data_IF_724717671357
#
_entry.id   IF_724717671357
#
_cell.length_a   1.000
_cell.length_b   1.000
_cell.length_c   1.000
_cell.angle_alpha   90.00
_cell.angle_beta   90.00
_cell.angle_gamma   90.00
#
_symmetry.space_group_name_H-M   'P 1'
#
loop_
_entity.id
_entity.type
_entity.pdbx_description
1 polymer ?
#
# COMPACT_ATOMS: atom_id res chain seq x y z
N UNK A 1 -1.24 -49.44 -41.74
CA UNK A 1 -0.19 -48.32 -41.05
C UNK A 1 -0.56 -47.15 -40.23
N UNK A 2 -1.12 -47.36 -39.08
CA UNK A 2 -0.98 -46.66 -38.09
C UNK A 2 0.32 -45.50 -38.04
N UNK A 3 -0.53 -44.08 -38.25
CA UNK A 3 0.15 -43.18 -37.41
C UNK A 3 -0.26 -42.52 -36.01
N UNK A 4 0.80 -42.43 -35.51
CA UNK A 4 0.75 -41.81 -34.07
C UNK A 4 0.09 -40.55 -33.66
N UNK A 5 -0.94 -41.08 -32.72
CA UNK A 5 -1.25 -39.97 -32.11
C UNK A 5 -0.13 -39.38 -31.02
N UNK A 6 0.39 -38.20 -31.59
CA UNK A 6 1.12 -37.49 -30.00
C UNK A 6 -0.03 -37.10 -29.08
N UNK A 7 0.37 -37.96 -27.97
CA UNK A 7 -0.36 -37.94 -26.55
C UNK A 7 -0.01 -36.17 -25.88
N UNK A 8 -0.54 -35.65 -25.98
CA UNK A 8 -0.48 -33.98 -25.20
C UNK A 8 -1.86 -34.46 -24.03
N UNK A 9 -1.42 -35.18 -23.17
CA UNK A 9 -2.16 -34.87 -22.07
C UNK A 9 -1.47 -36.11 -20.43
N UNK A 10 -0.39 -35.00 -20.41
CA UNK A 10 0.61 -35.18 -19.10
C UNK A 10 1.03 -34.32 -18.23
N UNK A 11 0.36 -32.74 -18.55
CA UNK A 11 0.83 -31.59 -17.97
C UNK A 11 -0.92 -31.59 -16.58
N UNK A 12 -1.79 -31.65 -17.02
CA UNK A 12 -3.31 -31.20 -16.50
C UNK A 12 -3.35 -32.41 -14.89
N UNK A 13 -2.31 -32.98 -14.85
CA UNK A 13 -2.62 -34.29 -13.69
C UNK A 13 -1.39 -33.93 -12.84
N UNK A 14 -0.70 -32.88 -12.76
CA UNK A 14 -0.24 -32.39 -11.76
C UNK A 14 -0.29 -31.76 -10.77
N UNK A 15 -1.02 -30.54 -11.63
CA UNK A 15 -1.75 -29.14 -10.96
C UNK A 15 -2.85 -29.61 -9.36
N UNK A 16 -3.44 -30.55 -10.16
CA UNK A 16 -5.12 -31.07 -9.23
C UNK A 16 -4.27 -32.03 -7.91
N UNK A 17 -3.34 -32.87 -8.45
CA UNK A 17 -2.95 -33.41 -7.31
C UNK A 17 -2.58 -32.79 -6.07
N UNK A 18 -1.56 -31.63 -6.40
CA UNK A 18 -0.77 -30.72 -5.30
C UNK A 18 -1.61 -30.10 -4.38
N UNK A 19 -2.99 -29.56 -5.66
CA UNK A 19 -4.25 -28.64 -4.44
C UNK A 19 -4.72 -29.51 -3.34
N UNK A 20 -4.69 -31.24 -3.81
CA UNK A 20 -5.44 -31.87 -3.08
C UNK A 20 -4.76 -31.56 -1.71
N UNK A 21 -2.96 -32.16 -1.77
CA UNK A 21 -2.62 -32.23 -0.45
C UNK A 21 -2.16 -31.04 0.15
N UNK A 22 -2.59 -29.97 -0.20
CA UNK A 22 -2.04 -28.61 0.32
C UNK A 22 -3.26 -28.46 1.41
N UNK A 23 -4.65 -29.01 0.91
CA UNK A 23 -6.41 -29.00 1.87
C UNK A 23 -5.78 -29.96 3.04
N UNK A 24 -5.30 -30.50 3.00
CA UNK A 24 -5.09 -31.76 3.89
C UNK A 24 -3.97 -31.18 5.27
N UNK A 25 -3.21 -30.07 4.95
CA UNK A 25 -2.11 -29.57 5.95
C UNK A 25 -3.08 -28.02 6.81
N UNK A 26 -2.89 -27.52 7.85
CA UNK A 26 -2.65 -26.52 7.97
C UNK A 26 -2.62 -25.44 7.25
N UNK A 27 -3.48 -24.44 6.68
CA UNK A 27 -3.41 -23.52 5.57
C UNK A 27 -3.12 -22.28 5.82
N UNK A 28 -2.48 -21.30 5.56
CA UNK A 28 -2.35 -20.08 5.72
C UNK A 28 -3.04 -19.47 4.18
N UNK A 29 -4.35 -18.29 4.65
CA UNK A 29 -4.90 -17.70 3.57
C UNK A 29 -4.24 -16.36 3.11
N UNK A 30 -3.67 -15.83 2.11
CA UNK A 30 -3.20 -14.67 2.32
C UNK A 30 -4.43 -13.86 1.83
N UNK A 31 -4.77 -12.59 2.04
CA UNK A 31 -5.56 -11.66 1.58
C UNK A 31 -4.86 -10.81 0.73
N UNK A 32 -5.23 -10.04 -0.41
CA UNK A 32 -4.97 -8.89 -1.07
C UNK A 32 -5.47 -7.36 -0.25
N UNK A 33 -4.50 -6.69 -0.59
CA UNK A 33 -4.94 -5.38 -0.07
C UNK A 33 -6.54 -5.14 0.02
N UNK A 34 -6.95 -5.47 -1.42
CA UNK A 34 -8.52 -5.03 -1.08
C UNK A 34 -9.48 -5.78 -0.79
N UNK A 35 -9.08 -6.80 -0.90
CA UNK A 35 -9.51 -8.07 0.02
C UNK A 35 -9.96 -7.30 1.46
N UNK A 36 -8.32 -7.49 2.45
CA UNK A 36 -8.19 -7.02 3.14
C UNK A 36 -9.74 -5.84 3.51
N UNK A 37 -8.94 -4.77 2.91
CA UNK A 37 -9.90 -3.46 2.77
C UNK A 37 -11.56 -4.12 2.81
N UNK A 38 -12.19 -4.75 2.03
CA UNK A 38 -13.33 -5.66 2.11
C UNK A 38 -13.47 -6.30 3.78
N UNK A 39 -12.71 -6.75 3.87
CA UNK A 39 -13.27 -7.29 5.15
C UNK A 39 -13.04 -6.45 6.22
N UNK A 40 -12.15 -5.41 6.47
CA UNK A 40 -11.83 -4.59 7.83
C UNK A 40 -13.06 -3.74 7.50
N UNK A 41 -13.70 -3.31 6.33
CA UNK A 41 -14.46 -2.45 6.06
C UNK A 41 -16.32 -3.22 6.67
N UNK A 42 -16.14 -4.60 6.43
CA UNK A 42 -17.46 -5.44 6.61
C UNK A 42 -17.22 -5.90 8.23
N UNK A 43 -16.47 -5.87 9.08
CA UNK A 43 -15.98 -6.22 10.38
C UNK A 43 -16.44 -7.76 10.56
N UNK A 44 -16.17 -8.40 9.60
CA UNK A 44 -16.31 -10.11 9.57
C UNK A 44 -14.76 -10.33 9.51
N UNK A 45 -14.01 -9.97 10.36
CA UNK A 45 -12.89 -10.88 11.02
C UNK A 45 -13.18 -12.12 10.99
N UNK A 46 -12.67 -13.09 10.06
CA UNK A 46 -13.20 -14.93 10.22
C UNK A 46 -12.39 -15.00 11.28
N UNK A 47 -11.61 -14.65 12.05
CA UNK A 47 -11.25 -15.26 13.20
C UNK A 47 -10.34 -14.10 14.03
N UNK A 48 -9.99 -13.68 15.48
CA UNK A 48 -9.21 -13.18 15.94
C UNK A 48 -7.60 -12.86 15.54
N UNK A 49 -7.53 -14.15 15.03
CA UNK A 49 -6.03 -14.68 14.49
C UNK A 49 -5.64 -13.85 13.06
N UNK A 50 -6.65 -13.33 12.45
CA UNK A 50 -6.56 -13.24 10.86
C UNK A 50 -5.70 -11.31 10.93
N UNK A 51 -4.11 -11.79 10.84
CA UNK A 51 -3.37 -10.58 10.40
C UNK A 51 -3.67 -9.82 8.92
N UNK A 52 -4.45 -9.18 8.92
CA UNK A 52 -4.89 -8.52 7.98
C UNK A 52 -4.15 -7.49 7.22
N UNK A 53 -3.51 -6.71 7.87
CA UNK A 53 -2.29 -5.31 7.91
C UNK A 53 -1.43 -5.84 9.17
N UNK A 54 -0.31 -5.62 8.86
CA UNK A 54 0.71 -5.71 9.89
C UNK A 54 0.45 -4.66 10.46
N UNK A 55 0.82 -4.97 12.09
CA UNK A 55 0.36 -3.15 13.03
C UNK A 55 1.75 -3.21 12.79
N UNK A 56 3.22 -3.42 12.63
CA UNK A 56 4.35 -3.14 13.12
C UNK A 56 4.82 -2.28 11.61
N UNK A 57 4.19 -2.51 10.37
CA UNK A 57 4.41 -2.07 9.55
C UNK A 57 3.10 -0.66 9.75
N UNK A 58 2.13 -0.94 9.85
CA UNK A 58 1.08 0.41 9.58
C UNK A 58 1.95 1.24 11.37
N UNK A 59 2.26 1.25 12.10
CA UNK A 59 3.00 1.88 13.13
C UNK A 59 4.34 2.68 12.59
N UNK A 60 4.62 2.21 11.90
CA UNK A 60 6.22 2.23 11.20
C UNK A 60 6.19 4.01 10.84
N UNK A 61 7.19 4.73 10.66
CA UNK A 61 7.39 6.06 10.03
C UNK A 61 7.46 5.52 8.53
N UNK A 62 7.40 4.96 7.98
CA UNK A 62 7.79 4.33 6.21
C UNK A 62 6.27 4.46 5.77
N UNK A 63 5.32 3.99 6.74
CA UNK A 63 3.89 3.93 6.19
C UNK A 63 3.15 5.27 6.85
N UNK A 64 3.24 5.45 7.51
CA UNK A 64 2.75 7.17 8.59
C UNK A 64 3.25 8.35 7.71
N UNK A 65 4.15 8.51 7.46
CA UNK A 65 4.55 9.99 6.39
C UNK A 65 3.84 9.90 5.66
N UNK A 66 4.09 8.73 4.65
CA UNK A 66 3.22 8.90 3.21
C UNK A 66 1.61 8.93 3.85
N UNK A 67 1.31 8.09 4.93
CA UNK A 67 -0.29 8.49 4.93
C UNK A 67 -0.78 9.62 5.60
N UNK A 68 0.07 10.11 6.47
CA UNK A 68 -0.07 11.58 6.93
C UNK A 68 -0.22 12.71 5.53
N UNK A 69 0.64 12.53 5.01
CA UNK A 69 0.34 13.94 3.84
C UNK A 69 -0.23 13.39 2.90
N UNK A 70 -0.80 12.49 2.69
CA UNK A 70 -2.15 11.75 1.83
C UNK A 70 -2.98 12.21 2.36
N UNK A 71 -3.44 11.96 3.40
CA UNK A 71 -4.86 12.24 4.49
C UNK A 71 -5.15 13.98 4.12
N UNK A 72 -3.73 14.90 4.34
CA UNK A 72 -3.48 15.95 4.20
C UNK A 72 -4.02 16.62 2.44
N UNK A 73 -3.38 16.04 1.91
CA UNK A 73 -3.76 16.47 0.46
C UNK A 73 -5.33 16.20 0.48
N UNK A 74 -5.63 14.88 0.70
CA UNK A 74 -7.07 14.68 0.42
C UNK A 74 -8.64 15.95 1.56
N UNK A 75 -7.88 16.25 2.31
CA UNK A 75 -8.47 16.96 3.31
C UNK A 75 -8.36 18.35 3.05
N UNK A 76 -7.12 18.87 1.87
CA UNK A 76 -6.86 20.17 1.83
C UNK A 76 -6.55 20.78 3.12
N UNK A 77 -5.88 20.47 4.09
CA UNK A 77 -5.65 20.78 5.40
C UNK A 77 -3.53 21.28 5.30
N UNK A 78 -3.47 22.12 5.83
CA UNK A 78 -1.84 22.03 6.20
C UNK A 78 -0.68 20.58 6.56
N UNK A 79 0.58 20.48 6.12
CA UNK A 79 1.02 20.11 6.42
C UNK A 79 1.90 20.28 7.96
N UNK A 80 1.85 21.36 8.91
CA UNK A 80 2.90 21.62 9.37
C UNK A 80 2.79 21.03 10.56
N UNK A 81 1.86 20.19 11.12
CA UNK A 81 0.92 19.27 12.04
C UNK A 81 1.19 17.96 11.90
N UNK A 82 2.38 17.30 10.87
CA UNK A 82 3.04 16.08 10.46
C UNK A 82 3.72 15.70 11.41
N UNK A 83 3.34 14.48 11.84
CA UNK A 83 4.27 13.39 12.90
C UNK A 83 4.11 11.97 12.21
N UNK A 84 5.12 11.37 11.88
CA UNK A 84 5.48 10.57 11.06
C UNK A 84 5.62 9.14 12.69
N UNK A 85 5.74 9.91 13.56
CA UNK A 85 6.40 8.75 14.85
C UNK A 85 5.39 8.70 15.94
N UNK A 86 4.31 9.51 15.49
CA UNK A 86 2.56 9.10 15.83
C UNK A 86 1.57 8.87 14.87
N UNK A 87 1.17 7.52 14.93
CA UNK A 87 -0.11 6.86 14.15
C UNK A 87 -0.71 7.33 14.46
N UNK A 88 -1.84 7.39 12.69
CA UNK A 88 -2.87 8.47 12.93
C UNK A 88 -3.78 7.82 12.15
N UNK A 89 -5.24 7.65 12.80
CA UNK A 89 -6.00 7.04 12.84
C UNK A 89 -6.31 5.34 13.02
N UNK A 90 -7.11 4.52 12.31
CA UNK A 90 -7.05 3.16 12.20
C UNK A 90 -6.44 2.62 10.33
N UNK A 91 -6.09 1.00 10.70
CA UNK A 91 -5.61 -0.08 9.56
C UNK A 91 -6.68 0.25 8.32
N UNK A 92 -8.00 0.44 8.38
CA UNK A 92 -9.22 0.58 7.66
C UNK A 92 -9.01 2.28 6.95
N UNK A 93 -8.68 3.18 7.44
CA UNK A 93 -8.52 4.30 6.55
C UNK A 93 -6.89 4.59 6.02
N UNK A 94 -5.98 4.03 6.82
CA UNK A 94 -4.58 3.77 6.33
C UNK A 94 -4.39 3.70 5.22
N UNK A 95 -5.33 2.22 4.88
CA UNK A 95 -5.33 1.47 3.53
C UNK A 95 -6.08 1.99 2.71
N UNK A 96 -7.35 2.53 2.88
CA UNK A 96 -8.14 3.45 2.02
C UNK A 96 -7.30 4.83 1.32
N UNK A 97 -6.50 4.95 2.14
CA UNK A 97 -5.92 6.14 1.30
C UNK A 97 -4.62 5.40 0.54
N UNK A 98 -4.12 4.76 1.31
CA UNK A 98 -2.99 4.00 0.31
C UNK A 98 -3.55 3.35 -0.98
N UNK A 99 -4.76 2.71 -1.02
CA UNK A 99 -5.09 1.91 -1.85
C UNK A 99 -5.75 3.09 -2.97
N UNK A 100 -6.10 4.19 -2.72
CA UNK A 100 -6.25 5.66 -3.91
C UNK A 100 -5.79 6.33 -4.13
N UNK A 101 -4.48 6.19 -3.67
CA UNK A 101 -3.29 7.14 -4.42
C UNK A 101 -2.12 6.25 -5.00
N UNK A 102 -2.10 4.90 -4.83
CA UNK A 102 -1.30 3.88 -5.03
C UNK A 102 -1.57 3.99 -6.97
N UNK A 103 -2.08 4.55 -7.32
CA UNK A 103 -2.37 4.61 -8.87
C UNK A 103 -2.82 3.01 -9.65
N UNK A 104 -2.94 1.76 -8.70
CA UNK A 104 -3.24 0.54 -9.45
C UNK A 104 -4.51 0.40 -9.32
N UNK A 105 -5.25 -0.47 -10.47
CA UNK A 105 -6.19 -1.50 -9.65
C UNK A 105 -6.02 -2.58 -8.91
N UNK A 106 -6.63 -2.68 -8.11
CA UNK A 106 -5.70 -4.10 -7.09
C UNK A 106 -4.66 -4.25 -7.29
N UNK A 107 -4.06 -3.40 -6.43
CA UNK A 107 -2.65 -3.73 -6.02
C UNK A 107 -2.34 -5.18 -5.12
N UNK A 108 -1.08 -5.33 -5.20
CA UNK A 108 -0.45 -6.71 -4.43
C UNK A 108 0.35 -5.42 -3.00
N UNK A 109 0.80 -6.23 -1.87
CA UNK A 109 1.13 -5.53 -0.52
C UNK A 109 2.53 -5.71 -0.95
N UNK A 110 3.17 -5.90 -2.06
CA UNK A 110 4.28 -5.13 -2.50
C UNK A 110 4.55 -4.22 -3.25
N UNK A 111 3.55 -3.59 -3.96
CA UNK A 111 3.17 -2.52 -4.49
C UNK A 111 2.71 -1.63 -3.85
N UNK A 112 2.05 -1.46 -3.04
CA UNK A 112 1.88 -0.98 -1.48
C UNK A 112 3.25 -0.71 -1.06
N UNK A 113 3.79 -1.50 -0.15
CA UNK A 113 4.98 -1.01 -0.08
C UNK A 113 5.94 -0.59 -0.88
N UNK A 114 6.47 -0.60 -2.36
CA UNK A 114 6.97 -0.27 -3.39
C UNK A 114 6.50 1.19 -2.92
N UNK A 115 5.21 1.96 -3.32
CA UNK A 115 4.78 3.23 -3.43
C UNK A 115 4.80 3.79 -2.07
N UNK A 116 4.15 3.50 -0.83
CA UNK A 116 4.74 3.95 0.37
C UNK A 116 6.15 4.31 0.81
N UNK A 117 6.93 3.45 0.72
CA UNK A 117 8.44 3.54 0.50
C UNK A 117 9.43 4.43 -0.34
N UNK A 118 8.76 4.12 -1.26
CA UNK A 118 9.32 5.52 -2.45
C UNK A 118 9.17 6.98 -2.09
N UNK A 119 7.77 7.08 -1.60
CA UNK A 119 7.11 8.27 -1.00
C UNK A 119 7.76 9.30 0.18
N UNK A 120 7.67 7.89 0.84
CA UNK A 120 8.65 8.23 2.03
C UNK A 120 9.84 8.95 2.30
N UNK A 121 10.46 7.87 1.23
CA UNK A 121 12.62 8.75 0.60
C UNK A 121 12.16 10.02 0.55
N UNK A 122 11.12 10.77 -0.81
CA UNK A 122 11.17 11.25 -1.05
C UNK A 122 10.41 12.83 -0.61
N UNK A 123 9.20 12.49 0.66
CA UNK A 123 9.18 13.19 1.60
C UNK A 123 9.97 13.40 2.48
N UNK A 124 11.03 12.35 3.09
CA UNK A 124 12.36 12.49 3.95
C UNK A 124 12.75 13.74 3.50
N UNK A 125 13.09 13.79 2.00
CA UNK A 125 14.19 14.75 1.23
C UNK A 125 13.52 15.82 1.34
N UNK A 126 12.28 16.08 0.75
CA UNK A 126 11.17 17.30 1.16
C UNK A 126 11.44 18.12 2.42
N UNK A 127 11.15 17.62 3.61
CA UNK A 127 11.23 17.84 4.67
C UNK A 127 12.28 18.48 5.24
N UNK A 128 13.38 18.04 4.39
CA UNK A 128 14.91 18.79 5.11
C UNK A 128 14.96 19.53 3.62
N UNK A 129 14.63 20.18 2.91
CA UNK A 129 14.71 21.24 1.94
C UNK A 129 14.50 22.46 2.07
N UNK A 130 15.48 23.55 1.78
CA UNK A 130 15.08 24.94 2.16
C UNK A 130 13.97 25.39 1.73
N UNK A 131 13.26 24.45 0.87
CA UNK A 131 12.07 25.37 0.23
C UNK A 131 11.09 24.75 1.45
N UNK A 132 11.12 24.50 2.48
CA UNK A 132 9.87 24.20 3.20
C UNK A 132 10.24 24.89 4.65
N UNK A 133 11.50 25.88 4.56
CA UNK A 133 11.42 27.30 5.47
C UNK A 133 10.35 28.35 5.50
N UNK A 134 10.63 28.49 6.88
CA UNK A 134 9.45 29.86 6.96
C UNK A 134 10.16 31.36 5.90
N UNK A 135 11.50 31.50 5.35
CA UNK A 135 11.48 31.94 4.82
C UNK A 135 11.23 31.95 3.22
N UNK A 136 11.28 30.68 2.94
CA UNK A 136 10.64 30.28 1.53
C UNK A 136 9.27 30.33 1.59
N UNK A 137 8.55 29.86 2.21
CA UNK A 137 7.23 29.81 2.93
C UNK A 137 6.81 31.51 2.29
N UNK A 138 7.24 33.00 2.52
CA UNK A 138 6.95 34.21 2.28
C UNK A 138 7.19 34.62 0.92
N UNK A 139 8.57 34.30 0.36
CA UNK A 139 9.11 34.60 -0.93
C UNK A 139 8.25 33.66 -1.88
N UNK A 140 7.57 32.27 -1.70
CA UNK A 140 7.35 31.63 -2.74
C UNK A 140 5.87 30.88 -1.82
N UNK A 141 5.00 31.69 -1.76
CA UNK A 141 4.13 31.31 -1.12
C UNK A 141 3.55 29.82 -2.02
N UNK A 142 2.90 29.01 -1.60
CA UNK A 142 2.47 27.64 -2.35
C UNK A 142 3.11 26.39 -3.35
N UNK A 143 4.94 27.32 -3.03
CA UNK A 143 5.64 26.36 -3.36
C UNK A 143 5.15 25.04 -3.16
N UNK A 144 5.94 24.78 -1.66
CA UNK A 144 6.04 23.51 -1.13
C UNK A 144 4.53 22.35 -1.36
N UNK A 145 3.61 22.55 -1.76
CA UNK A 145 2.42 22.43 -1.75
C UNK A 145 2.40 22.10 -3.43
N UNK A 146 2.59 22.70 -3.96
CA UNK A 146 3.08 22.29 -5.76
C UNK A 146 3.93 21.45 -5.54
N UNK A 147 5.21 21.01 -5.09
CA UNK A 147 6.54 20.60 -5.09
C UNK A 147 5.56 19.30 -4.59
N UNK A 148 4.89 19.12 -3.69
CA UNK A 148 4.49 17.86 -3.17
C UNK A 148 3.56 16.99 -3.92
N UNK A 149 2.42 17.86 -4.68
CA UNK A 149 1.73 17.43 -5.43
C UNK A 149 2.40 16.65 -6.77
N UNK A 150 3.27 16.69 -7.02
CA UNK A 150 4.36 16.32 -8.05
C UNK A 150 4.86 15.46 -7.21
N UNK A 151 5.55 15.18 -6.23
CA UNK A 151 6.17 14.06 -5.58
C UNK A 151 4.91 12.78 -5.22
N UNK A 152 3.57 12.81 -5.19
CA UNK A 152 2.74 12.39 -4.58
C UNK A 152 2.24 12.30 -5.96
N UNK A 153 2.34 12.64 -7.50
CA UNK A 153 2.09 12.21 -8.87
C UNK A 153 3.28 11.01 -9.68
N UNK A 154 4.65 11.86 -9.03
CA UNK A 154 5.54 11.19 -9.20
C UNK A 154 5.98 9.73 -8.55
N UNK A 155 5.10 9.30 -7.60
CA UNK A 155 5.18 7.84 -6.57
C UNK A 155 3.73 7.21 -7.08
N UNK A 156 3.29 7.03 -7.56
CA UNK A 156 2.14 6.27 -8.42
C UNK A 156 2.87 5.83 -9.17
N UNK A 157 2.21 4.17 -9.20
CA UNK A 157 3.24 3.62 -10.21
C UNK A 157 3.13 3.70 -11.32
N UNK A 158 4.51 3.73 -11.84
CA UNK A 158 4.47 3.94 -13.49
C UNK A 158 4.06 2.92 -14.65
#
# INVERSE_FOLDING_TARGET
MPAMVKSTDSQECRFCFLHHCLNILPTLECRSPTETYQILMSGKSSTDKEILFDDIEFHSETFQRPYQYLKRQDTHTAFDDVNPSVSEDDHLTCLNVLLRHCGLNDPSWSEIYHFVSFLDKQLQDFEKSNFCSDAARESLPGFAEFVLRFLIQMSKAS
#
